data_IF_647643488568
#
_entry.id   IF_647643488568
#
_cell.length_a   1.000
_cell.length_b   1.000
_cell.length_c   1.000
_cell.angle_alpha   90.00
_cell.angle_beta   90.00
_cell.angle_gamma   90.00
#
_symmetry.space_group_name_H-M   'P 1'
#
loop_
_entity.id
_entity.type
_entity.pdbx_description
1 polymer ?
#
# COMPACT_ATOMS: atom_id res chain seq x y z
N UNK A 1 -7.12 15.51 15.73
CA UNK A 1 -6.73 14.48 16.01
C UNK A 1 -6.52 13.57 14.79
N UNK A 2 -5.50 13.81 14.02
CA UNK A 2 -5.29 12.84 13.14
C UNK A 2 -5.64 11.49 12.73
N UNK A 3 -6.89 10.86 11.65
CA UNK A 3 -7.39 10.05 11.24
C UNK A 3 -6.33 8.60 11.80
N UNK A 4 -6.37 7.77 12.64
CA UNK A 4 -5.50 6.54 13.19
C UNK A 4 -5.71 5.53 11.71
N UNK A 5 -6.35 5.73 11.15
CA UNK A 5 -6.51 4.54 10.06
C UNK A 5 -5.52 5.02 8.69
N UNK A 6 -5.00 6.58 8.39
CA UNK A 6 -4.13 7.36 7.49
C UNK A 6 -2.52 6.44 8.27
N UNK A 7 -1.52 6.00 6.67
CA UNK A 7 -0.14 6.03 7.10
C UNK A 7 0.16 7.33 7.69
N UNK A 8 1.55 7.36 8.66
CA UNK A 8 2.33 8.63 8.79
C UNK A 8 3.06 9.15 7.33
N UNK A 9 2.44 10.67 7.10
CA UNK A 9 3.44 10.78 5.82
C UNK A 9 4.89 11.03 5.87
N UNK A 10 5.60 10.64 7.21
CA UNK A 10 7.22 10.39 7.04
C UNK A 10 6.65 8.96 6.45
N UNK A 11 6.35 7.64 6.96
CA UNK A 11 6.21 6.44 6.47
C UNK A 11 6.25 6.30 4.53
N UNK A 12 5.58 7.23 3.92
CA UNK A 12 4.93 7.75 2.95
C UNK A 12 6.56 8.37 2.43
N UNK A 13 6.78 9.25 2.50
CA UNK A 13 8.27 9.74 2.14
C UNK A 13 9.11 8.97 2.08
N UNK A 14 9.80 8.00 3.60
CA UNK A 14 10.70 6.89 3.51
C UNK A 14 10.53 5.83 2.16
N UNK A 15 8.96 5.39 1.87
CA UNK A 15 8.99 4.69 1.08
C UNK A 15 9.11 4.95 -0.49
N UNK A 16 8.92 6.36 -0.86
CA UNK A 16 9.58 7.21 -1.97
C UNK A 16 10.41 7.27 -2.26
N UNK A 17 11.15 7.31 -1.15
CA UNK A 17 12.87 7.60 -1.59
C UNK A 17 13.42 5.91 -1.39
N UNK A 18 12.61 4.95 -1.43
CA UNK A 18 13.06 3.33 -1.75
C UNK A 18 13.71 2.62 -0.49
N UNK A 19 13.36 2.84 0.95
CA UNK A 19 13.39 2.45 1.37
C UNK A 19 12.86 1.45 1.99
N UNK A 20 13.37 -0.07 1.78
CA UNK A 20 12.46 -1.43 1.94
C UNK A 20 11.32 -1.70 2.78
N UNK A 21 11.59 -1.28 4.57
CA UNK A 21 10.72 -1.28 5.49
C UNK A 21 9.69 -0.46 5.15
N UNK A 22 9.62 1.17 4.75
CA UNK A 22 8.46 1.63 4.35
C UNK A 22 8.06 1.42 3.24
N UNK A 23 8.91 1.07 2.26
CA UNK A 23 7.75 0.20 1.32
C UNK A 23 6.53 -0.76 1.51
N UNK A 24 7.31 -1.79 2.53
CA UNK A 24 6.38 -3.08 2.89
C UNK A 24 5.25 -2.74 3.88
N UNK A 25 5.52 -1.26 4.98
CA UNK A 25 4.57 -1.13 5.07
C UNK A 25 2.89 -0.66 4.59
N UNK A 26 3.54 0.31 3.92
CA UNK A 26 2.49 1.03 3.06
C UNK A 26 2.37 0.19 2.27
N UNK A 27 2.73 -1.35 1.23
CA UNK A 27 2.28 -2.30 0.68
C UNK A 27 0.91 -3.33 1.54
N UNK A 28 1.42 -2.87 2.80
CA UNK A 28 0.79 -4.04 4.21
C UNK A 28 -0.42 -3.01 4.07
N UNK A 29 -0.59 -2.29 4.44
CA UNK A 29 -1.33 -1.37 4.83
C UNK A 29 -2.44 -0.93 3.19
N UNK A 30 -2.05 -0.87 2.39
CA UNK A 30 -3.29 -0.92 1.05
C UNK A 30 -3.39 -2.26 0.52
N UNK A 31 -2.69 -3.51 1.24
CA UNK A 31 -2.71 -4.84 0.79
C UNK A 31 -4.57 -5.49 0.55
N UNK A 32 -5.02 -4.93 1.37
CA UNK A 32 -6.82 -5.51 1.40
C UNK A 32 -7.27 -4.55 0.29
N UNK A 33 -6.93 -3.17 0.03
CA UNK A 33 -8.06 -2.22 -0.83
C UNK A 33 -7.27 -2.75 -2.62
N UNK A 34 -5.93 -3.11 -2.29
CA UNK A 34 -5.61 -3.61 -3.71
C UNK A 34 -6.42 -4.68 -4.05
N UNK A 35 -6.23 -5.70 -3.02
CA UNK A 35 -6.69 -6.79 -3.35
C UNK A 35 -8.20 -6.85 -3.99
N UNK A 36 -8.73 -5.94 -2.62
CA UNK A 36 -10.83 -5.71 -3.26
C UNK A 36 -10.46 -4.97 -4.41
N UNK A 37 -9.57 -3.91 -5.14
CA UNK A 37 -9.42 -3.25 -5.94
C UNK A 37 -9.43 -4.46 -7.81
N UNK A 38 -8.67 -4.97 -7.20
CA UNK A 38 -8.50 -5.96 -8.40
C UNK A 38 -9.29 -7.15 -8.35
N UNK A 39 -10.01 -7.93 -7.17
CA UNK A 39 -11.37 -8.44 -7.39
C UNK A 39 -12.46 -8.16 -8.38
N UNK A 40 -12.78 -6.46 -7.78
CA UNK A 40 -13.26 -5.81 -8.56
C UNK A 40 -13.58 -5.55 -10.45
N UNK A 41 -12.11 -5.23 -10.28
CA UNK A 41 -11.96 -4.38 -11.56
C UNK A 41 -11.44 -5.53 -12.75
N UNK A 42 -10.85 -6.72 -11.93
CA UNK A 42 -11.22 -8.71 -12.81
C UNK A 42 -9.66 -8.96 -13.74
N UNK A 43 -8.81 -7.55 -13.24
CA UNK A 43 -7.51 -7.87 -14.07
C UNK A 43 -6.77 -8.22 -13.06
N UNK A 44 -6.45 -9.63 -11.98
CA UNK A 44 -5.36 -10.00 -11.26
C UNK A 44 -4.77 -10.27 -12.55
N UNK A 45 -3.75 -9.15 -13.23
CA UNK A 45 -2.01 -9.69 -13.87
C UNK A 45 -1.40 -10.64 -13.33
N UNK A 46 -1.91 -11.99 -13.60
CA UNK A 46 -0.83 -13.01 -12.90
C UNK A 46 0.39 -12.58 -13.95
N UNK A 47 0.98 -12.48 -13.33
CA UNK A 47 2.85 -12.47 -14.11
C UNK A 47 3.05 -14.34 -14.53
N UNK A 48 2.57 -14.10 -15.20
CA UNK A 48 3.56 -15.45 -16.52
C UNK A 48 4.67 -15.84 -16.04
#
# INVERSE_FOLDING_TARGET
MGNPNLLPYETIVRATSGEPEAVDEVLRHYSKRIRMAALENGHIDSVC
#
